data_IF_524807526642
#
_entry.id   IF_524807526642
#
_cell.length_a   1.000
_cell.length_b   1.000
_cell.length_c   1.000
_cell.angle_alpha   90.00
_cell.angle_beta   90.00
_cell.angle_gamma   90.00
#
_symmetry.space_group_name_H-M   'P 1'
#
loop_
_entity.id
_entity.type
_entity.pdbx_description
1 polymer ?
#
# COMPACT_ATOMS: atom_id res chain seq x y z
N UNK A 1 17.10 6.37 -4.65
CA UNK A 1 16.04 7.54 -5.02
C UNK A 1 15.17 7.45 -5.85
N UNK A 2 15.41 6.23 -7.27
CA UNK A 2 14.42 5.95 -8.46
C UNK A 2 13.33 5.38 -7.46
N UNK A 3 14.11 4.03 -6.32
CA UNK A 3 12.78 3.38 -6.16
C UNK A 3 11.81 4.31 -5.14
N UNK A 4 12.30 4.87 -4.35
CA UNK A 4 11.67 5.76 -3.35
C UNK A 4 10.77 6.84 -4.07
N UNK A 5 10.68 7.30 -5.24
CA UNK A 5 9.80 8.21 -5.62
C UNK A 5 9.24 7.53 -6.90
N UNK A 6 9.26 6.06 -7.27
CA UNK A 6 8.13 5.12 -7.67
C UNK A 6 7.37 4.84 -6.80
N UNK A 7 8.16 4.64 -5.38
CA UNK A 7 6.67 4.28 -4.38
C UNK A 7 6.11 5.32 -3.99
N UNK A 8 6.49 6.42 -3.99
CA UNK A 8 5.66 7.28 -3.10
C UNK A 8 4.53 7.60 -4.71
N UNK A 9 4.72 7.92 -5.91
CA UNK A 9 4.20 8.58 -6.91
C UNK A 9 2.80 7.09 -7.37
N UNK A 10 3.21 5.91 -6.60
CA UNK A 10 2.21 4.75 -6.78
C UNK A 10 1.50 4.75 -5.23
N UNK A 11 1.77 5.12 -4.36
CA UNK A 11 1.17 5.40 -3.53
C UNK A 11 -0.15 6.83 -3.42
N UNK A 12 0.42 7.74 -4.06
CA UNK A 12 -0.31 8.94 -4.15
C UNK A 12 -1.51 8.16 -5.32
N UNK A 13 -1.50 7.74 -6.12
CA UNK A 13 -2.32 7.47 -7.54
C UNK A 13 -3.57 6.29 -6.37
N UNK A 14 -2.70 5.08 -5.80
CA UNK A 14 -4.06 4.84 -4.70
C UNK A 14 -4.77 5.68 -3.92
N UNK A 15 -3.73 6.66 -2.99
CA UNK A 15 -5.09 7.36 -2.22
C UNK A 15 -5.57 7.97 -3.34
N UNK A 16 -5.34 8.51 -4.49
CA UNK A 16 -6.94 8.97 -5.18
C UNK A 16 -7.61 7.98 -5.76
N UNK A 17 -7.08 7.13 -6.05
CA UNK A 17 -7.87 6.28 -6.68
C UNK A 17 -9.17 5.69 -5.43
N UNK A 18 -8.57 5.47 -3.90
CA UNK A 18 -9.56 5.07 -2.34
C UNK A 18 -10.40 6.37 -2.37
N UNK A 19 -9.63 7.92 -2.56
CA UNK A 19 -10.91 9.16 -2.38
C UNK A 19 -11.65 9.14 -3.56
N UNK A 20 -11.51 9.00 -4.74
CA UNK A 20 -12.89 8.71 -6.08
C UNK A 20 -13.54 7.52 -5.65
N UNK A 21 -12.96 6.55 -5.24
CA UNK A 21 -13.75 5.36 -4.59
C UNK A 21 -14.44 5.37 -3.61
N UNK A 22 -14.26 6.18 -2.86
CA UNK A 22 -15.59 6.17 -1.47
C UNK A 22 -15.92 7.34 -1.85
N UNK A 23 -15.74 8.63 -2.22
CA UNK A 23 -16.69 9.30 -2.65
C UNK A 23 -18.05 9.34 -3.35
N UNK A 24 -17.37 8.38 -4.63
CA UNK A 24 -18.83 7.82 -5.49
C UNK A 24 -19.11 7.01 -4.52
N UNK A 25 -18.84 6.12 -4.05
CA UNK A 25 -19.39 4.72 -3.60
C UNK A 25 -20.10 5.07 -2.32
N UNK A 26 -19.42 5.91 -1.72
CA UNK A 26 -19.93 6.54 0.22
C UNK A 26 -21.36 6.87 -0.06
N UNK A 27 -21.28 8.15 -0.59
CA UNK A 27 -22.93 8.69 -0.88
C UNK A 27 -23.92 7.55 -1.53
N UNK A 28 -23.48 6.89 -2.55
CA UNK A 28 -24.69 5.66 -3.12
C UNK A 28 -24.78 4.69 -2.21
N UNK A 29 -23.77 4.78 -1.42
CA UNK A 29 -24.56 4.00 0.13
C UNK A 29 -25.21 4.18 1.07
N UNK A 30 -24.81 5.51 1.34
CA UNK A 30 -25.41 6.31 2.10
C UNK A 30 -27.04 6.56 1.83
N UNK A 31 -27.46 6.84 0.22
CA UNK A 31 -28.57 7.11 0.00
C UNK A 31 -29.27 5.77 -0.51
N UNK A 32 -28.71 4.25 -0.17
CA UNK A 32 -29.03 3.23 -0.77
C UNK A 32 -29.41 2.96 -2.12
N UNK A 33 -28.99 3.47 -2.72
CA UNK A 33 -28.46 3.46 -4.04
C UNK A 33 -27.89 2.42 -4.78
N UNK A 34 -26.83 1.96 -3.76
CA UNK A 34 -25.98 0.88 -4.62
C UNK A 34 -27.08 -0.47 -4.50
N UNK A 35 -26.51 -1.57 -5.86
CA UNK A 35 -26.83 -2.48 -5.50
C UNK A 35 -26.23 -3.71 -4.83
N UNK A 36 -27.12 -4.91 -4.35
CA UNK A 36 -26.35 -5.54 -3.53
C UNK A 36 -24.83 -6.26 -3.62
N UNK A 37 -24.68 -6.87 -4.70
CA UNK A 37 -22.62 -6.76 -5.31
C UNK A 37 -22.55 -5.63 -4.69
N UNK A 38 -22.79 -4.25 -5.06
CA UNK A 38 -21.86 -3.04 -4.97
C UNK A 38 -21.62 -3.17 -3.47
N UNK A 39 -22.98 -2.81 -2.88
CA UNK A 39 -22.75 -3.16 -1.26
C UNK A 39 -21.92 -3.89 -0.56
N UNK A 40 -21.75 -5.06 -1.25
CA UNK A 40 -20.97 -6.38 -0.60
C UNK A 40 -19.65 -6.16 -0.92
N UNK A 41 -19.08 -5.35 -1.85
CA UNK A 41 -18.07 -4.99 -2.03
C UNK A 41 -17.41 -3.80 -1.16
N UNK A 42 -18.15 -2.65 -1.22
CA UNK A 42 -18.15 -1.35 -0.14
C UNK A 42 -17.98 -1.97 1.04
N UNK A 43 -18.42 -2.69 1.66
CA UNK A 43 -18.51 -3.16 3.25
C UNK A 43 -17.04 -4.33 3.11
N UNK A 44 -16.76 -5.17 1.75
CA UNK A 44 -15.29 -5.78 2.07
C UNK A 44 -14.50 -4.75 1.88
N UNK A 45 -14.54 -3.23 0.88
CA UNK A 45 -13.59 -2.48 1.41
C UNK A 45 -13.65 -1.36 2.47
N UNK A 46 -14.43 -1.66 3.00
CA UNK A 46 -14.42 -0.72 5.12
C UNK A 46 -13.83 -2.11 5.86
N UNK A 47 -14.17 -2.97 5.52
CA UNK A 47 -13.46 -4.32 6.49
C UNK A 47 -11.58 -4.11 6.35
N UNK A 48 -11.25 -3.95 5.18
CA UNK A 48 -10.15 -3.82 4.79
C UNK A 48 -9.71 -2.75 5.10
N UNK A 49 -9.70 -1.53 5.45
CA UNK A 49 -9.45 -0.43 4.74
C UNK A 49 -8.36 0.45 6.17
N UNK A 50 -9.03 -0.47 7.37
CA UNK A 50 -7.87 -0.06 8.66
C UNK A 50 -6.70 -0.91 8.65
N UNK A 51 -6.86 -1.72 8.16
CA UNK A 51 -5.12 -2.39 7.62
C UNK A 51 -4.26 -1.59 7.19
N UNK A 52 -5.39 -1.50 5.77
CA UNK A 52 -4.54 -1.00 4.68
C UNK A 52 -4.30 0.57 5.03
N UNK A 53 -4.83 1.37 5.80
CA UNK A 53 -4.63 2.47 6.00
C UNK A 53 -3.05 3.01 6.71
N UNK A 54 -3.11 1.85 7.55
CA UNK A 54 -2.35 1.80 8.56
C UNK A 54 -0.24 1.25 7.85
N UNK A 55 -0.60 0.48 6.79
CA UNK A 55 0.37 0.37 6.05
C UNK A 55 1.00 0.89 5.18
N UNK A 56 0.18 2.17 4.47
CA UNK A 56 0.63 3.50 3.94
C UNK A 56 0.95 4.29 4.34
N UNK A 57 0.59 4.75 5.65
CA UNK A 57 1.02 5.41 6.55
C UNK A 57 2.25 4.87 6.84
N UNK A 58 2.64 3.61 7.49
CA UNK A 58 4.37 3.28 7.88
C UNK A 58 4.96 3.38 6.35
N UNK A 59 4.34 2.76 5.51
CA UNK A 59 5.65 3.11 3.91
C UNK A 59 5.78 4.55 3.70
N UNK A 60 4.71 5.30 4.02
CA UNK A 60 4.90 6.79 3.48
C UNK A 60 6.19 7.82 4.57
N UNK A 61 5.90 7.11 6.03
CA UNK A 61 6.71 7.85 7.15
C UNK A 61 8.00 6.77 7.22
N UNK A 62 8.30 5.35 6.71
CA UNK A 62 9.65 5.10 6.74
C UNK A 62 10.63 5.93 5.17
N UNK A 63 9.77 6.29 4.00
CA UNK A 63 10.79 6.54 2.71
C UNK A 63 10.79 8.15 3.05
N UNK A 64 9.81 8.77 4.03
CA UNK A 64 10.49 10.15 4.52
C UNK A 64 11.46 10.06 5.54
N UNK A 65 11.71 9.23 6.34
CA UNK A 65 12.64 8.99 7.15
C UNK A 65 14.11 8.87 6.25
N UNK A 66 13.80 8.05 5.05
CA UNK A 66 14.76 7.54 4.00
C UNK A 66 15.24 8.64 3.75
N UNK A 67 14.65 9.62 3.34
CA UNK A 67 14.65 10.76 2.44
C UNK A 67 15.77 11.90 3.34
N UNK A 68 15.07 12.31 4.30
CA UNK A 68 15.76 13.54 5.50
C UNK A 68 16.96 12.80 5.98
N UNK A 69 17.00 11.27 6.07
CA UNK A 69 18.67 11.01 6.29
C UNK A 69 19.51 10.40 4.99
N UNK A 70 19.28 11.15 3.60
CA UNK A 70 20.13 10.62 2.28
C UNK A 70 21.74 11.04 2.95
N UNK A 71 21.84 11.79 3.40
CA UNK A 71 23.19 12.37 3.36
C UNK A 71 24.07 11.34 4.37
N UNK A 72 23.27 11.03 5.61
CA UNK A 72 23.70 9.76 6.06
C UNK A 72 23.58 8.55 5.72
N UNK A 73 22.87 8.02 4.31
CA UNK A 73 22.73 7.02 3.79
C UNK A 73 23.81 6.35 3.37
N UNK A 74 25.11 7.86 2.13
CA UNK A 74 25.57 7.59 1.77
C UNK A 74 26.87 6.44 2.71
N UNK A 75 26.96 6.67 4.13
CA UNK A 75 27.88 5.78 5.19
C UNK A 75 27.29 4.83 5.60
N UNK A 76 26.44 4.47 4.87
CA UNK A 76 25.69 2.98 5.88
C UNK A 76 26.53 1.60 5.02
N UNK A 77 26.62 0.68 6.02
CA UNK A 77 27.45 0.16 5.98
C UNK A 77 26.85 -1.24 4.83
N UNK A 78 27.91 -1.57 4.12
CA UNK A 78 27.14 -2.41 2.63
C UNK A 78 26.27 -3.48 2.96
N UNK A 79 26.36 -4.44 4.02
CA UNK A 79 25.00 -5.16 4.44
C UNK A 79 23.81 -4.45 4.91
N UNK A 80 23.71 -3.49 5.20
CA UNK A 80 22.49 -2.42 5.72
C UNK A 80 22.01 -2.07 4.59
N UNK A 81 23.13 -1.24 3.67
CA UNK A 81 22.78 -1.03 2.24
C UNK A 81 21.54 -1.75 1.58
N UNK A 82 22.54 -3.41 1.32
CA UNK A 82 22.24 -4.59 0.83
C UNK A 82 20.19 -4.57 1.66
N UNK A 83 20.08 -4.60 2.70
CA UNK A 83 18.75 -5.32 3.47
C UNK A 83 18.03 -3.91 3.27
N UNK A 84 18.40 -2.67 3.12
CA UNK A 84 17.28 -1.24 2.73
C UNK A 84 16.96 -1.61 1.18
N UNK A 85 18.28 -2.47 0.32
CA UNK A 85 17.18 -2.04 -1.34
C UNK A 85 16.09 -3.38 -1.38
N UNK A 86 16.58 -4.41 -0.41
CA UNK A 86 15.34 -5.61 -0.45
C UNK A 86 14.34 -5.26 -0.12
N UNK A 87 14.26 -4.51 0.97
CA UNK A 87 12.87 -4.05 2.05
C UNK A 87 11.93 -3.06 0.59
N UNK A 88 12.90 -2.00 0.28
CA UNK A 88 12.64 -1.37 -0.73
C UNK A 88 11.78 -1.98 -2.17
N UNK A 89 12.35 -2.69 -2.52
CA UNK A 89 11.79 -3.53 -4.08
C UNK A 89 10.77 -4.58 -2.77
N UNK A 90 10.70 -5.16 -1.43
CA UNK A 90 8.88 -5.47 -1.37
C UNK A 90 8.14 -4.35 -1.27
N UNK A 91 8.51 -3.49 -0.85
CA UNK A 91 7.29 -2.25 -0.75
C UNK A 91 7.36 -1.77 -2.15
N UNK A 92 7.95 -1.76 -3.21
CA UNK A 92 7.32 -1.25 -4.58
C UNK A 92 6.53 -2.68 -5.38
N UNK A 93 7.17 -3.78 -5.25
CA UNK A 93 5.97 -4.79 -5.22
C UNK A 93 4.69 -4.81 -4.45
N UNK A 94 4.59 -4.46 -3.64
CA UNK A 94 3.56 -4.43 -2.67
C UNK A 94 2.77 -3.11 -3.29
N UNK A 95 2.89 -2.03 -3.84
CA UNK A 95 2.04 -0.98 -3.73
C UNK A 95 1.89 -0.71 -5.13
N UNK A 96 3.14 -1.58 -6.20
CA UNK A 96 2.58 -1.84 -7.58
C UNK A 96 1.40 -3.37 -7.99
N UNK A 97 1.11 -3.72 -7.10
CA UNK A 97 0.62 -5.01 -6.72
C UNK A 97 -1.12 -3.95 -5.87
N UNK A 98 -1.24 -3.01 -5.35
CA UNK A 98 -2.07 -2.46 -4.66
C UNK A 98 -2.94 -1.65 -6.25
N UNK A 99 -1.94 -1.37 -6.71
CA UNK A 99 -2.47 0.21 -7.54
C UNK A 99 -3.03 -0.88 -8.68
N UNK A 100 -2.26 -1.78 -9.02
CA UNK A 100 -3.44 -2.80 -9.83
C UNK A 100 -5.06 -3.24 -9.17
N UNK A 101 -4.40 -3.83 -8.26
CA UNK A 101 -6.19 -4.50 -7.73
C UNK A 101 -7.15 -3.57 -6.84
N UNK A 102 -6.47 -2.46 -6.87
CA UNK A 102 -7.58 -0.64 -6.51
C UNK A 102 -8.20 -0.05 -7.41
N UNK A 103 -7.74 -0.45 -8.56
CA UNK A 103 -8.49 -0.27 -9.97
C UNK A 103 -10.42 -0.01 -9.74
N UNK A 104 -10.69 0.93 -10.27
CA UNK A 104 -12.55 1.31 -9.85
C UNK A 104 -12.98 0.17 -10.92
N UNK A 105 -12.32 -0.33 -11.63
CA UNK A 105 -12.95 -1.09 -12.80
C UNK A 105 -13.04 -2.45 -12.26
N UNK A 106 -11.85 -3.14 -11.47
CA UNK A 106 -11.50 -4.40 -10.91
C UNK A 106 -12.31 -4.62 -9.66
N UNK A 107 -11.56 -3.74 -8.71
CA UNK A 107 -12.34 -3.70 -7.18
C UNK A 107 -11.70 -4.96 -6.23
N UNK A 108 -11.03 -5.39 -6.45
CA UNK A 108 -10.43 -6.84 -5.80
C UNK A 108 -10.03 -6.46 -4.71
N UNK A 109 -10.87 -6.36 -3.80
CA UNK A 109 -10.32 -5.75 -2.33
C UNK A 109 -9.98 -7.30 -1.93
N UNK A 110 -10.34 -7.92 -1.92
CA UNK A 110 -10.05 -9.47 -1.06
C UNK A 110 -8.98 -10.13 -1.54
N UNK A 111 -8.25 -9.70 -2.85
CA UNK A 111 -7.05 -10.19 -2.91
C UNK A 111 -6.19 -9.54 -2.53
N UNK A 112 -6.55 -7.88 -2.53
CA UNK A 112 -5.57 -6.91 -1.75
C UNK A 112 -5.03 -7.71 -0.48
N UNK A 113 -6.38 -8.10 0.25
CA UNK A 113 -6.84 -8.20 1.28
C UNK A 113 -5.92 -9.55 1.80
N UNK A 114 -5.82 -10.51 0.96
CA UNK A 114 -5.00 -11.88 0.96
C UNK A 114 -3.10 -11.37 0.21
N UNK A 115 -3.14 -10.69 -0.03
CA UNK A 115 -1.59 -10.18 -0.32
C UNK A 115 -0.97 -9.10 1.25
N UNK A 116 -1.66 -8.72 1.98
CA UNK A 116 -1.11 -8.11 3.25
C UNK A 116 -1.27 -9.52 4.23
N UNK A 117 -1.87 -10.45 4.41
CA UNK A 117 -1.68 -11.83 4.76
C UNK A 117 -0.47 -12.34 4.39
N UNK A 118 0.14 -12.54 3.18
CA UNK A 118 1.46 -13.87 2.77
C UNK A 118 2.51 -12.95 3.10
N UNK A 119 2.66 -12.02 1.73
CA UNK A 119 3.57 -11.50 1.67
C UNK A 119 4.59 -10.06 2.42
N UNK A 120 3.35 -9.13 3.58
CA UNK A 120 4.26 -8.51 3.97
C UNK A 120 4.63 -9.35 5.51
N UNK A 121 3.76 -10.11 5.67
CA UNK A 121 4.27 -10.97 7.40
C UNK A 121 4.93 -11.60 6.90
N UNK A 122 5.19 -12.11 5.72
CA UNK A 122 6.58 -13.31 5.45
C UNK A 122 7.95 -12.25 4.74
N UNK A 123 7.75 -11.19 4.39
CA UNK A 123 8.59 -10.55 3.93
C UNK A 123 8.75 -9.93 5.02
N UNK A 124 8.61 -9.56 6.28
CA UNK A 124 8.96 -8.50 7.51
C UNK A 124 9.85 -9.80 8.20
N UNK A 125 8.98 -10.65 8.73
CA UNK A 125 9.95 -12.12 9.29
C UNK A 125 11.00 -12.49 8.47
N UNK A 126 11.34 -12.41 7.00
CA UNK A 126 12.23 -12.62 6.91
C UNK A 126 13.80 -11.71 6.66
N UNK A 127 13.17 -10.80 7.11
CA UNK A 127 13.88 -9.30 7.04
C UNK A 127 14.69 -9.16 8.48
N UNK A 128 13.79 -9.42 9.69
CA UNK A 128 13.69 -9.04 11.03
C UNK A 128 15.02 -10.67 11.59
N UNK A 129 14.86 -11.89 10.82
CA UNK A 129 15.39 -12.92 11.28
C UNK A 129 17.30 -12.89 10.86
N UNK A 130 17.58 -11.76 10.72
CA UNK A 130 19.17 -11.28 10.30
C UNK A 130 19.05 -10.49 10.89
#
# INVERSE_FOLDING_TARGET
>A
IIMIRQICTHIHQILVNIHIFIENRGQAYQSKQLRSNQRSNFERFINIYNNFRQIILFICHFNASIIFSLDNICCIDLKYSSLLMKLLRIWLTFVENTLTLSNITRNRWDEIAALYSTSIEKSTKAILKL
#
